data_IF_087280442725
#
_entry.id   IF_087280442725
#
_cell.length_a   1.000
_cell.length_b   1.000
_cell.length_c   1.000
_cell.angle_alpha   90.00
_cell.angle_beta   90.00
_cell.angle_gamma   90.00
#
_symmetry.space_group_name_H-M   'P 1'
#
loop_
_entity.id
_entity.type
_entity.pdbx_description
1 polymer ?
#
# COMPACT_ATOMS: atom_id res chain seq x y z
N UNK A 1 -12.66 -34.14 65.08
CA UNK A 1 -11.42 -33.50 65.41
C UNK A 1 -10.55 -33.64 63.84
N UNK A 2 -10.08 -32.41 63.36
CA UNK A 2 -9.16 -32.40 61.31
C UNK A 2 -9.66 -33.23 60.59
N UNK A 3 -10.29 -32.26 59.87
CA UNK A 3 -10.37 -32.40 58.40
C UNK A 3 -9.67 -32.28 57.82
N UNK A 4 -8.67 -32.87 56.73
CA UNK A 4 -7.74 -32.87 56.06
C UNK A 4 -8.00 -32.89 54.32
N UNK A 5 -8.09 -31.82 53.58
CA UNK A 5 -8.04 -31.27 52.39
C UNK A 5 -7.26 -31.72 51.36
N UNK A 6 -7.70 -32.69 50.77
CA UNK A 6 -6.74 -32.50 49.06
C UNK A 6 -6.82 -31.74 48.64
N UNK A 7 -6.33 -30.67 48.14
CA UNK A 7 -5.75 -29.87 46.87
C UNK A 7 -5.31 -30.70 46.23
N UNK A 8 -6.18 -30.83 44.73
CA UNK A 8 -5.52 -31.44 43.78
C UNK A 8 -5.40 -29.92 43.07
N UNK A 9 -3.99 -29.67 43.09
CA UNK A 9 -3.41 -28.54 41.82
C UNK A 9 -3.87 -28.73 40.35
N UNK A 10 -5.06 -29.02 39.85
CA UNK A 10 -4.94 -28.76 38.29
C UNK A 10 -4.29 -27.39 37.66
N UNK A 11 -2.92 -27.69 37.57
CA UNK A 11 -2.31 -26.94 36.43
C UNK A 11 -3.00 -26.98 35.21
N UNK A 12 -3.76 -26.26 34.98
CA UNK A 12 -4.01 -25.66 33.54
C UNK A 12 -3.04 -25.01 32.65
N UNK A 13 -2.43 -26.09 31.66
CA UNK A 13 -1.50 -25.59 30.51
C UNK A 13 -2.08 -24.71 30.04
N UNK A 14 -2.13 -23.26 30.51
CA UNK A 14 -2.87 -21.93 29.26
C UNK A 14 -1.48 -22.30 27.85
N UNK A 15 -1.93 -22.84 27.10
CA UNK A 15 -0.90 -22.85 25.96
C UNK A 15 -1.20 -21.61 25.32
N UNK A 16 0.01 -20.64 25.79
CA UNK A 16 0.25 -19.21 24.99
C UNK A 16 0.93 -19.33 23.56
N UNK A 17 -0.41 -18.57 23.09
CA UNK A 17 -0.01 -18.71 21.54
C UNK A 17 1.37 -18.39 21.47
N UNK A 18 2.26 -19.51 20.61
CA UNK A 18 3.78 -19.14 19.91
C UNK A 18 3.68 -18.18 18.66
N UNK A 19 4.00 -17.31 19.48
CA UNK A 19 3.94 -15.94 17.91
C UNK A 19 4.98 -16.57 17.37
N UNK A 20 4.92 -17.47 16.10
CA UNK A 20 5.73 -17.72 14.78
C UNK A 20 5.98 -16.48 14.50
N UNK A 21 7.68 -15.90 14.85
CA UNK A 21 7.69 -14.74 14.14
C UNK A 21 8.34 -14.95 12.53
N UNK A 22 7.46 -14.87 11.56
CA UNK A 22 8.41 -14.85 10.38
C UNK A 22 9.18 -14.87 10.06
N UNK A 23 10.46 -15.24 10.13
CA UNK A 23 11.75 -15.05 9.59
C UNK A 23 11.93 -14.55 7.82
N UNK A 24 11.47 -12.79 7.37
CA UNK A 24 11.52 -13.07 6.28
C UNK A 24 12.65 -13.38 5.65
N UNK A 25 12.35 -14.17 4.70
CA UNK A 25 13.64 -14.92 3.78
C UNK A 25 13.98 -12.87 3.27
N UNK A 26 15.23 -13.21 3.72
CA UNK A 26 16.02 -11.80 3.62
C UNK A 26 16.46 -11.84 1.70
N UNK A 27 15.99 -11.77 0.82
CA UNK A 27 16.20 -11.05 -0.57
C UNK A 27 17.25 -10.33 -0.85
N UNK A 28 18.34 -11.46 -0.46
CA UNK A 28 19.81 -10.47 -1.11
C UNK A 28 19.76 -10.12 -2.30
N UNK A 29 19.40 -10.80 -3.63
CA UNK A 29 19.36 -10.59 -4.75
C UNK A 29 18.54 -9.02 -5.44
N UNK A 30 17.01 -9.05 -4.32
CA UNK A 30 16.34 -7.70 -4.58
C UNK A 30 16.04 -7.24 -3.15
N UNK A 31 17.28 -6.91 -2.64
CA UNK A 31 16.85 -5.54 -1.31
C UNK A 31 16.27 -4.83 -1.15
N UNK A 32 16.24 -3.75 -2.23
CA UNK A 32 15.80 -2.66 -2.55
C UNK A 32 15.42 -2.38 -3.90
N UNK A 33 14.27 -1.79 -4.15
CA UNK A 33 14.06 -0.77 -5.93
C UNK A 33 14.54 0.24 -6.22
N UNK A 34 14.75 0.20 -7.11
CA UNK A 34 15.54 1.30 -7.87
C UNK A 34 14.62 2.89 -7.24
N UNK A 35 13.68 2.36 -7.32
CA UNK A 35 12.17 3.41 -7.14
C UNK A 35 12.49 4.11 -5.98
N UNK A 36 12.79 3.43 -4.56
CA UNK A 36 12.80 3.35 -3.63
C UNK A 36 13.92 4.50 -3.08
N UNK A 37 15.12 3.62 -3.84
CA UNK A 37 16.29 3.86 -3.62
C UNK A 37 16.98 5.22 -4.25
N UNK A 38 16.44 5.35 -5.37
CA UNK A 38 16.75 6.85 -5.99
C UNK A 38 15.94 7.91 -5.99
N UNK A 39 15.24 7.91 -4.78
CA UNK A 39 13.70 8.91 -4.57
C UNK A 39 14.39 10.11 -3.75
N UNK A 40 15.10 10.55 -4.32
CA UNK A 40 16.05 12.19 -3.45
C UNK A 40 14.70 12.97 -3.36
N UNK A 41 13.46 12.66 -3.38
CA UNK A 41 12.75 13.37 -2.61
C UNK A 41 11.23 12.89 -1.79
N UNK A 42 12.10 11.53 -1.51
CA UNK A 42 11.44 11.03 -0.41
C UNK A 42 11.03 11.46 1.08
N UNK A 43 12.22 13.02 1.29
CA UNK A 43 12.30 13.39 2.35
C UNK A 43 12.39 14.91 2.20
N UNK A 44 11.82 15.99 2.92
CA UNK A 44 12.17 17.09 3.27
C UNK A 44 13.78 17.58 4.06
N UNK A 45 14.31 18.18 4.59
CA UNK A 45 14.99 18.41 5.21
C UNK A 45 14.56 18.22 6.60
N UNK A 46 13.04 19.10 7.00
CA UNK A 46 12.80 19.19 8.16
C UNK A 46 11.93 17.67 8.22
N UNK A 47 11.77 16.60 7.25
CA UNK A 47 11.25 15.25 7.21
C UNK A 47 12.33 14.70 8.22
N UNK A 48 13.69 14.67 7.45
CA UNK A 48 14.88 14.51 8.19
C UNK A 48 15.32 15.25 9.57
N UNK A 49 15.43 16.23 9.84
CA UNK A 49 15.16 16.90 11.13
C UNK A 49 14.03 15.75 12.33
N UNK A 50 12.93 16.02 12.06
CA UNK A 50 11.74 15.64 12.51
C UNK A 50 12.37 13.90 12.50
N UNK A 51 12.68 13.21 12.00
CA UNK A 51 13.37 11.78 11.99
C UNK A 51 14.51 11.50 13.01
N UNK A 52 15.51 12.33 12.89
CA UNK A 52 16.45 12.87 13.96
C UNK A 52 16.36 12.63 15.35
N UNK A 53 15.19 13.98 15.26
CA UNK A 53 14.80 13.97 16.93
C UNK A 53 13.81 13.21 17.59
N UNK A 54 13.11 12.31 16.48
CA UNK A 54 12.36 11.41 16.98
C UNK A 54 13.07 9.97 17.34
N UNK A 55 14.10 9.93 17.23
CA UNK A 55 15.02 8.97 17.56
C UNK A 55 16.02 9.61 18.34
N UNK A 56 15.81 10.55 19.27
CA UNK A 56 16.64 10.80 20.46
C UNK A 56 18.46 10.97 19.81
N UNK A 57 18.52 11.07 18.69
CA UNK A 57 19.62 11.21 17.18
C UNK A 57 20.63 12.27 18.25
N UNK A 58 22.06 12.57 18.37
CA UNK A 58 22.85 13.07 18.72
C UNK A 58 22.83 14.15 17.57
N UNK A 59 22.84 13.50 16.22
CA UNK A 59 22.84 14.26 14.89
C UNK A 59 21.77 15.01 14.35
N UNK A 60 20.44 15.22 15.98
CA UNK A 60 19.60 16.48 15.35
C UNK A 60 19.94 17.56 15.87
N UNK A 61 20.86 17.87 17.23
CA UNK A 61 21.97 19.14 17.37
C UNK A 61 22.71 19.39 16.41
N UNK A 62 23.48 18.21 15.78
CA UNK A 62 24.78 18.59 15.13
C UNK A 62 24.57 19.32 14.24
N UNK A 63 26.01 20.27 14.13
CA UNK A 63 26.13 21.01 12.78
C UNK A 63 27.52 21.35 12.35
N UNK A 64 27.76 21.31 11.67
CA UNK A 64 29.22 21.42 10.93
C UNK A 64 29.07 22.43 9.84
N UNK A 65 30.16 23.21 9.87
CA UNK A 65 29.95 24.48 8.64
C UNK A 65 28.96 25.61 8.77
N UNK A 66 28.21 25.65 9.76
CA UNK A 66 27.03 26.07 10.46
C UNK A 66 25.79 25.31 9.53
N UNK A 67 25.93 24.81 9.19
CA UNK A 67 24.99 23.63 8.63
C UNK A 67 24.16 22.65 9.70
N UNK A 68 22.83 22.39 9.95
CA UNK A 68 22.40 20.95 10.43
C UNK A 68 22.82 19.79 9.94
N UNK A 69 22.78 18.62 10.51
CA UNK A 69 22.77 16.90 9.52
C UNK A 69 22.19 17.21 8.28
N UNK A 70 20.70 17.08 9.00
CA UNK A 70 19.54 17.09 8.42
C UNK A 70 19.55 18.08 7.25
N UNK A 71 20.71 19.48 6.61
CA UNK A 71 20.54 19.94 5.88
C UNK A 71 22.03 19.53 4.82
N UNK A 72 22.67 18.65 5.79
CA UNK A 72 23.96 18.40 4.78
C UNK A 72 23.15 16.84 4.28
N UNK A 73 22.70 16.03 4.48
CA UNK A 73 21.75 14.79 3.99
C UNK A 73 21.04 15.34 2.93
N UNK A 74 19.84 16.08 3.24
CA UNK A 74 19.33 16.65 1.96
C UNK A 74 19.90 17.34 1.02
N UNK A 75 20.43 18.33 0.97
CA UNK A 75 21.54 18.81 0.05
C UNK A 75 22.24 17.63 -0.66
N UNK A 76 23.05 16.70 -0.25
CA UNK A 76 23.69 16.02 -1.01
C UNK A 76 22.72 14.75 -1.53
N UNK A 77 21.86 14.31 -1.05
CA UNK A 77 20.99 13.67 -1.70
C UNK A 77 19.87 14.30 -3.03
N UNK A 78 19.72 15.87 -2.19
CA UNK A 78 18.80 16.05 -4.00
C UNK A 78 20.10 16.29 -5.33
N UNK A 79 21.35 16.45 -4.68
CA UNK A 79 22.43 16.59 -5.73
C UNK A 79 22.71 15.53 -6.40
N UNK A 80 23.22 14.22 -6.10
CA UNK A 80 23.10 12.79 -6.31
C UNK A 80 22.19 12.18 -6.55
N UNK A 81 20.79 12.59 -6.17
CA UNK A 81 19.68 11.41 -6.87
C UNK A 81 18.99 10.14 -5.54
N UNK A 82 20.19 10.69 -4.76
CA UNK A 82 19.78 9.14 -3.91
C UNK A 82 18.07 9.80 -2.49
N UNK A 83 17.58 8.75 -2.00
CA UNK A 83 16.66 9.21 -1.50
C UNK A 83 17.17 8.71 0.29
N UNK A 84 17.14 10.59 0.76
CA UNK A 84 17.78 10.12 2.52
C UNK A 84 17.68 9.68 3.37
N UNK A 85 16.37 8.26 3.17
CA UNK A 85 15.97 7.27 4.03
C UNK A 85 17.19 6.46 4.13
N UNK A 86 17.67 6.01 2.87
CA UNK A 86 18.91 5.17 2.70
C UNK A 86 20.03 5.97 3.53
N UNK A 87 20.31 7.31 3.70
CA UNK A 87 21.55 7.39 4.42
C UNK A 87 21.04 7.33 5.65
N UNK A 88 20.19 7.91 6.43
CA UNK A 88 19.89 7.55 7.29
C UNK A 88 19.87 6.06 8.09
N UNK A 89 19.61 4.74 7.24
CA UNK A 89 20.11 3.70 7.35
C UNK A 89 21.02 3.28 7.73
N UNK A 90 22.06 3.90 6.44
CA UNK A 90 23.49 3.69 6.52
C UNK A 90 24.01 4.49 7.60
N UNK A 91 23.86 5.51 8.28
CA UNK A 91 24.64 6.39 9.21
C UNK A 91 24.14 5.61 10.29
N UNK A 92 22.83 4.91 10.58
CA UNK A 92 22.72 3.56 11.85
C UNK A 92 23.54 2.33 11.39
N UNK A 93 23.63 1.84 10.11
CA UNK A 93 24.08 0.60 9.77
C UNK A 93 26.16 0.76 10.18
N UNK A 94 26.58 2.21 10.12
CA UNK A 94 28.46 2.02 9.89
C UNK A 94 28.41 2.66 11.28
N UNK A 95 27.24 3.47 11.59
CA UNK A 95 28.46 4.06 13.21
C UNK A 95 27.06 4.53 14.70
N UNK A 96 26.29 3.84 14.21
CA UNK A 96 25.01 4.16 14.85
C UNK A 96 24.92 5.23 15.41
N UNK A 97 24.82 6.12 14.72
CA UNK A 97 24.64 7.78 14.94
C UNK A 97 23.39 7.84 14.83
N UNK A 98 22.36 7.61 14.39
CA UNK A 98 20.75 7.68 14.55
C UNK A 98 20.02 7.18 15.20
N UNK A 99 20.34 6.02 16.39
CA UNK A 99 20.07 6.28 17.63
C UNK A 99 21.65 6.01 18.88
N UNK A 100 22.04 6.57 18.87
CA UNK A 100 23.32 6.48 19.64
C UNK A 100 23.32 8.38 19.94
N UNK A 101 22.43 8.38 21.27
CA UNK A 101 22.63 9.59 21.46
C UNK A 101 24.07 10.56 22.08
N UNK A 102 24.39 9.88 22.43
CA UNK A 102 26.17 10.28 22.61
C UNK A 102 27.66 9.67 21.83
N UNK A 103 27.39 9.48 20.90
CA UNK A 103 28.60 8.83 19.61
C UNK A 103 30.17 9.42 20.09
N UNK A 104 31.04 9.03 19.77
CA UNK A 104 32.14 9.22 19.29
C UNK A 104 33.01 10.29 18.56
N UNK A 105 33.54 11.07 18.91
CA UNK A 105 34.08 12.28 17.64
C UNK A 105 34.22 11.58 16.15
N UNK A 106 34.84 10.39 16.84
CA UNK A 106 35.39 9.24 15.72
C UNK A 106 34.36 8.93 15.17
N UNK A 107 33.13 8.23 15.54
CA UNK A 107 31.67 7.56 14.63
C UNK A 107 31.53 8.45 14.10
N UNK A 108 31.06 10.22 14.41
CA UNK A 108 31.07 11.58 13.53
C UNK A 108 31.67 11.67 12.59
N UNK A 109 32.86 11.74 12.56
CA UNK A 109 34.24 12.01 10.88
C UNK A 109 33.81 10.77 10.48
N UNK A 110 33.64 9.67 10.84
CA UNK A 110 33.62 8.89 10.22
C UNK A 110 32.33 7.91 9.29
N UNK A 111 31.03 9.42 9.53
CA UNK A 111 29.64 8.59 9.44
C UNK A 111 29.29 7.61 8.92
N UNK A 112 29.56 7.74 7.58
CA UNK A 112 29.59 6.48 6.36
C UNK A 112 30.26 5.75 6.17
N UNK A 113 31.71 5.87 7.19
CA UNK A 113 32.72 4.40 6.78
C UNK A 113 33.29 4.67 4.77
N UNK A 114 32.73 5.62 4.28
CA UNK A 114 33.50 5.93 3.14
C UNK A 114 34.99 6.11 3.11
N UNK A 115 35.75 5.47 2.20
CA UNK A 115 37.15 5.32 2.65
C UNK A 115 37.35 5.05 3.35
N UNK A 116 37.29 3.64 4.18
CA UNK A 116 37.35 3.24 5.10
C UNK A 116 38.05 4.22 6.33
N UNK A 117 37.36 5.36 6.40
CA UNK A 117 38.10 6.31 7.01
C UNK A 117 39.02 6.92 7.10
N UNK A 118 40.05 7.28 5.66
CA UNK A 118 41.22 7.82 5.79
C UNK A 118 41.01 9.40 5.82
N UNK A 119 41.98 9.73 6.37
CA UNK A 119 42.29 11.35 6.95
C UNK A 119 41.64 12.01 6.33
N UNK A 120 42.07 11.69 4.71
CA UNK A 120 41.44 12.61 3.51
C UNK A 120 39.99 12.80 3.62
N UNK A 121 38.98 12.20 3.96
CA UNK A 121 38.01 11.31 3.99
C UNK A 121 36.81 11.63 5.05
N UNK A 122 37.77 12.05 6.66
CA UNK A 122 36.99 12.26 7.50
C UNK A 122 36.53 13.27 7.87
N UNK A 123 35.53 13.71 8.71
CA UNK A 123 34.55 15.21 8.61
C UNK A 123 33.07 14.45 8.18
N UNK A 124 32.11 15.22 8.73
CA UNK A 124 30.28 14.44 9.33
C UNK A 124 30.03 15.00 7.42
N UNK A 125 30.85 16.00 6.95
CA UNK A 125 29.93 16.29 5.65
C UNK A 125 30.79 16.07 4.00
N UNK A 126 32.06 15.53 4.33
CA UNK A 126 32.38 14.74 3.75
C UNK A 126 32.42 13.46 3.30
N UNK A 127 31.58 12.93 4.54
CA UNK A 127 31.57 11.72 4.68
C UNK A 127 30.16 11.24 4.17
N UNK A 128 28.84 12.09 4.40
CA UNK A 128 28.24 12.79 3.68
C UNK A 128 28.20 12.70 2.15
N UNK A 129 29.01 13.65 1.69
CA UNK A 129 28.83 13.76 0.22
C UNK A 129 29.67 12.62 -0.34
N UNK A 130 30.61 12.16 0.07
CA UNK A 130 30.83 10.99 -0.57
C UNK A 130 30.44 9.61 -1.03
N UNK A 131 29.83 9.34 0.42
CA UNK A 131 29.09 8.55 0.32
C UNK A 131 27.50 8.33 -0.12
N UNK A 132 26.94 9.46 -0.31
CA UNK A 132 25.60 9.79 -0.82
C UNK A 132 25.83 9.62 -2.44
N UNK A 133 27.42 10.71 -2.80
CA UNK A 133 27.74 10.40 -4.60
C UNK A 133 27.92 8.93 -4.67
N UNK A 134 28.67 7.98 -3.94
CA UNK A 134 29.10 6.56 -4.17
C UNK A 134 27.84 6.11 -4.41
N UNK A 135 26.65 6.11 -3.66
CA UNK A 135 25.13 5.10 -3.45
C UNK A 135 24.37 5.68 -4.45
N UNK A 136 24.46 6.93 -4.56
CA UNK A 136 23.72 7.80 -5.76
C UNK A 136 24.15 7.81 -7.05
N UNK A 137 25.25 7.84 -7.60
CA UNK A 137 25.77 8.18 -8.71
C UNK A 137 27.07 7.00 -9.08
N UNK A 138 27.58 6.40 -8.46
CA UNK A 138 29.41 5.91 -8.34
C UNK A 138 29.45 4.81 -9.45
N UNK A 139 28.20 3.71 -8.93
CA UNK A 139 27.85 2.80 -10.02
C UNK A 139 27.81 3.12 -11.47
N UNK A 140 26.45 4.06 -11.30
CA UNK A 140 26.63 4.77 -12.93
C UNK A 140 27.44 5.42 -13.56
N UNK A 141 28.46 6.14 -12.92
CA UNK A 141 29.02 7.00 -13.46
C UNK A 141 30.51 5.93 -13.93
N UNK A 142 30.23 5.06 -12.93
CA UNK A 142 31.73 4.21 -12.95
C UNK A 142 31.34 2.56 -13.03
N UNK A 143 30.49 2.06 -14.16
CA UNK A 143 30.48 0.57 -14.24
C UNK A 143 31.24 -0.32 -14.22
N UNK A 144 32.28 0.03 -15.63
CA UNK A 144 33.51 -0.48 -15.44
C UNK A 144 34.50 -0.59 -14.91
N UNK A 145 34.13 -0.43 -13.71
CA UNK A 145 35.46 -0.39 -12.14
C UNK A 145 35.10 -1.72 -11.06
N UNK A 146 33.59 -1.85 -11.66
CA UNK A 146 33.13 -2.44 -10.37
C UNK A 146 32.85 -4.33 -10.69
N UNK A 147 33.00 -5.23 -9.73
CA UNK A 147 32.98 -6.58 -10.01
C UNK A 147 31.48 -6.83 -9.65
N UNK A 148 30.69 -5.95 -8.83
CA UNK A 148 28.42 -6.35 -9.17
C UNK A 148 28.44 -5.34 -9.93
N UNK A 149 27.44 -6.38 -11.03
CA UNK A 149 26.76 -5.79 -11.77
C UNK A 149 24.98 -6.53 -11.76
N UNK A 150 24.69 -5.75 -12.47
CA UNK A 150 22.92 -6.20 -12.42
C UNK A 150 22.75 -7.53 -13.63
N UNK A 151 22.75 -8.31 -12.75
CA UNK A 151 21.90 -9.70 -13.43
C UNK A 151 23.39 -10.19 -13.75
N UNK A 152 24.53 -10.24 -12.93
CA UNK A 152 25.70 -10.86 -12.86
C UNK A 152 26.02 -11.70 -11.36
N UNK A 153 26.31 -12.31 -11.93
CA UNK A 153 26.77 -13.04 -10.60
C UNK A 153 28.21 -13.24 -9.96
N UNK A 154 27.92 -12.90 -8.72
CA UNK A 154 29.61 -12.75 -8.29
C UNK A 154 29.94 -13.45 -6.49
N UNK A 155 31.06 -13.67 -6.24
CA UNK A 155 30.28 -14.31 -4.94
C UNK A 155 31.12 -12.61 -4.10
N UNK A 156 30.13 -12.68 -2.63
CA UNK A 156 30.39 -11.70 -1.81
C UNK A 156 31.82 -12.11 -1.10
N UNK A 157 32.60 -11.35 0.13
CA UNK A 157 33.32 -11.39 0.60
C UNK A 157 33.07 -12.62 1.99
N UNK A 158 31.67 -12.64 2.58
CA UNK A 158 31.31 -13.61 3.42
C UNK A 158 30.94 -14.83 2.25
N UNK A 159 31.05 -15.46 1.10
CA UNK A 159 30.70 -16.73 0.21
C UNK A 159 29.35 -17.07 0.17
N UNK A 160 28.56 -15.54 -0.11
CA UNK A 160 27.30 -16.27 -0.73
C UNK A 160 27.43 -15.71 -2.07
N UNK A 161 27.09 -16.66 -3.39
CA UNK A 161 26.58 -16.15 -4.68
C UNK A 161 25.30 -15.23 -4.69
N UNK A 162 25.59 -14.36 -5.28
CA UNK A 162 24.38 -12.55 -5.57
C UNK A 162 24.41 -12.56 -6.90
N UNK A 163 23.38 -12.05 -7.36
CA UNK A 163 22.91 -11.97 -9.00
C UNK A 163 22.52 -10.85 -8.88
N UNK A 164 22.83 -9.41 -8.15
CA UNK A 164 21.75 -7.88 -8.16
C UNK A 164 20.82 -7.67 -9.56
N UNK A 165 19.36 -7.48 -8.84
CA UNK A 165 18.51 -7.64 -9.74
C UNK A 165 18.10 -6.62 -10.28
N UNK A 166 18.78 -5.47 -9.85
CA UNK A 166 18.46 -3.78 -9.87
C UNK A 166 19.56 -3.08 -9.78
N UNK A 167 20.05 -1.70 -10.02
CA UNK A 167 21.17 -1.25 -9.75
C UNK A 167 21.58 -0.55 -8.22
N UNK A 168 19.98 -0.26 -7.83
CA UNK A 168 20.34 -0.14 -6.07
C UNK A 168 21.31 -1.38 -5.59
N UNK A 169 20.76 -3.18 -5.66
CA UNK A 169 21.23 -3.82 -5.02
C UNK A 169 22.57 -3.96 -5.81
N UNK A 170 22.78 -3.58 -6.58
CA UNK A 170 24.82 -3.92 -7.44
C UNK A 170 25.32 -2.57 -6.58
N UNK A 171 24.78 -1.43 -6.26
CA UNK A 171 25.56 -0.25 -5.89
C UNK A 171 26.06 -0.85 -4.03
N UNK A 172 24.57 -1.50 -3.23
CA UNK A 172 24.68 -1.74 -2.17
C UNK A 172 26.04 -2.81 -2.02
N UNK A 173 26.22 -3.70 -3.18
CA UNK A 173 27.37 -4.42 -3.01
C UNK A 173 28.46 -4.01 -3.47
N UNK A 174 28.44 -2.96 -3.81
CA UNK A 174 29.79 -2.16 -4.09
C UNK A 174 30.56 -1.18 -2.92
N UNK A 175 29.21 -0.86 -2.21
CA UNK A 175 29.24 -0.39 -1.30
C UNK A 175 30.00 -1.72 -0.21
N UNK A 176 29.17 -1.87 0.35
CA UNK A 176 29.61 -3.31 1.11
C UNK A 176 29.43 -4.34 0.73
N UNK A 177 30.73 -5.40 0.50
CA UNK A 177 30.47 -6.85 -0.47
C UNK A 177 30.35 -7.93 0.47
N UNK A 178 29.24 -7.67 1.33
CA UNK A 178 29.18 -8.49 2.63
C UNK A 178 27.23 -8.95 2.34
N UNK A 179 26.87 -9.93 2.26
CA UNK A 179 25.65 -10.32 2.32
C UNK A 179 24.97 -10.56 3.02
N UNK A 180 25.58 -10.76 4.43
CA UNK A 180 25.28 -10.94 5.91
C UNK A 180 24.26 -11.73 6.28
N UNK A 181 23.88 -12.53 5.37
CA UNK A 181 22.76 -13.69 5.74
C UNK A 181 23.02 -14.41 7.10
N UNK A 182 24.30 -15.06 7.40
CA UNK A 182 24.91 -16.12 8.55
C UNK A 182 24.83 -14.94 9.85
N UNK A 183 25.40 -13.67 10.05
CA UNK A 183 25.70 -13.00 10.77
C UNK A 183 25.34 -11.74 11.10
N UNK A 184 23.99 -11.64 10.51
CA UNK A 184 23.39 -10.31 10.36
C UNK A 184 23.88 -9.00 10.39
N UNK A 185 24.89 -8.73 9.51
CA UNK A 185 25.80 -7.51 9.03
C UNK A 185 25.47 -6.86 7.59
N UNK A 186 26.33 -6.35 7.00
CA UNK A 186 26.40 -5.98 5.95
C UNK A 186 25.55 -5.53 5.36
N UNK A 187 24.73 -6.17 3.91
CA UNK A 187 23.52 -5.90 3.54
C UNK A 187 22.32 -6.36 4.35
N UNK A 188 22.78 -7.67 4.75
CA UNK A 188 21.37 -7.95 5.44
C UNK A 188 21.11 -6.95 6.49
N UNK A 189 21.84 -6.39 7.64
CA UNK A 189 21.85 -5.24 8.40
C UNK A 189 20.89 -4.23 7.72
N UNK A 190 21.44 -3.70 6.83
CA UNK A 190 20.64 -3.00 5.70
C UNK A 190 19.25 -2.91 5.63
N UNK A 191 18.90 -4.13 4.97
CA UNK A 191 17.59 -4.71 4.90
C UNK A 191 16.79 -4.71 6.52
N UNK A 192 17.32 -5.62 7.42
CA UNK A 192 16.89 -5.12 8.27
C UNK A 192 16.56 -4.02 9.03
N UNK A 193 17.33 -3.00 9.04
CA UNK A 193 16.66 -1.69 9.49
C UNK A 193 15.83 -0.94 8.59
N UNK A 194 15.78 -1.04 7.60
CA UNK A 194 15.03 -0.33 6.40
C UNK A 194 13.75 -1.00 6.66
N UNK A 195 13.60 -2.15 6.62
CA UNK A 195 12.37 -2.96 6.61
C UNK A 195 11.67 -3.26 8.19
N UNK A 196 12.15 -4.00 9.07
CA UNK A 196 11.63 -3.95 10.36
C UNK A 196 12.29 -3.09 11.44
N UNK A 197 13.50 -2.60 10.95
CA UNK A 197 13.61 -1.14 12.39
C UNK A 197 13.00 0.02 12.05
N UNK A 198 13.06 0.13 11.00
CA UNK A 198 12.44 1.96 10.63
C UNK A 198 10.92 1.90 9.99
N UNK A 199 11.10 1.19 9.38
CA UNK A 199 10.04 0.24 8.79
C UNK A 199 9.78 1.50 7.43
N UNK A 200 10.62 1.85 6.83
CA UNK A 200 10.75 2.41 5.57
C UNK A 200 10.53 1.74 4.45
N UNK A 201 8.70 1.24 4.60
CA UNK A 201 8.70 0.78 3.60
C UNK A 201 8.05 1.61 2.28
N UNK A 202 7.03 1.03 1.67
CA UNK A 202 6.14 1.58 0.73
C UNK A 202 4.71 2.32 1.68
N UNK A 203 5.49 3.68 2.53
CA UNK A 203 4.88 4.75 3.25
C UNK A 203 3.91 5.38 2.45
N UNK A 204 4.30 5.31 1.15
CA UNK A 204 3.60 6.47 -0.26
C UNK A 204 2.39 5.58 -0.64
N UNK A 205 2.56 4.16 -1.43
CA UNK A 205 1.42 3.98 -1.32
C UNK A 205 0.03 4.18 -0.80
N UNK A 206 -0.86 5.48 -2.28
CA UNK A 206 -1.98 5.45 -1.67
C UNK A 206 -3.45 4.50 -1.35
N UNK A 207 -3.95 5.27 -0.39
CA UNK A 207 -4.99 3.90 0.00
C UNK A 207 -6.00 4.34 -0.99
N UNK A 208 -6.48 2.76 -1.51
CA UNK A 208 -7.34 2.97 -2.88
C UNK A 208 -6.69 2.19 -4.08
N UNK A 209 -5.19 1.85 -3.48
CA UNK A 209 -4.12 2.07 -4.94
C UNK A 209 -4.40 0.67 -5.32
N UNK A 210 -4.47 -0.56 -6.18
CA UNK A 210 -4.48 -2.03 -6.31
C UNK A 210 -2.90 -1.69 -7.14
N UNK A 211 -2.48 -2.88 -6.10
CA UNK A 211 -1.15 -3.41 -6.13
C UNK A 211 -1.21 -5.05 -6.69
N UNK A 212 -0.06 -5.64 -7.29
CA UNK A 212 0.12 -6.69 -7.88
C UNK A 212 1.92 -6.60 -7.90
N UNK A 213 2.26 -8.30 -7.39
CA UNK A 213 3.80 -8.34 -7.68
C UNK A 213 4.00 -8.65 -8.88
N UNK A 214 5.26 -7.91 -9.20
CA UNK A 214 5.81 -8.05 -10.74
C UNK A 214 6.09 -9.37 -11.07
N UNK A 215 4.94 -10.07 -11.96
CA UNK A 215 4.87 -11.52 -12.37
C UNK A 215 4.39 -12.30 -11.38
N UNK A 216 3.18 -12.04 -10.65
CA UNK A 216 2.32 -12.81 -9.64
C UNK A 216 1.34 -12.51 -10.11
N UNK A 217 0.05 -13.58 -10.30
CA UNK A 217 -1.21 -12.65 -10.94
C UNK A 217 -1.93 -12.19 -9.32
N UNK A 218 -1.40 -12.22 -8.24
CA UNK A 218 -1.99 -11.60 -7.00
C UNK A 218 -2.38 -10.61 -7.13
N UNK A 219 -3.56 -9.96 -7.05
CA UNK A 219 -4.49 -8.86 -6.72
C UNK A 219 -4.57 -8.38 -5.51
N UNK A 220 -3.80 -7.14 -4.56
CA UNK A 220 -4.68 -6.18 -3.67
C UNK A 220 -4.61 -5.16 -3.69
N UNK A 221 -5.91 -4.66 -2.57
CA UNK A 221 -6.20 -3.13 -2.50
C UNK A 221 -5.29 -2.86 -1.03
N UNK A 222 -4.72 -1.38 -1.18
CA UNK A 222 -4.26 -0.85 -0.49
C UNK A 222 -5.25 -0.28 0.74
N UNK A 223 -5.55 -0.47 2.00
CA UNK A 223 -6.48 -0.25 2.97
C UNK A 223 -6.34 1.28 3.49
N UNK A 224 -6.75 1.95 4.15
CA UNK A 224 -6.55 3.51 5.09
C UNK A 224 -5.73 3.17 5.58
N UNK A 225 -5.30 1.76 6.49
CA UNK A 225 -4.56 1.51 7.40
C UNK A 225 -3.20 1.11 6.78
N UNK A 226 -2.82 1.28 5.32
CA UNK A 226 -1.69 1.29 4.65
C UNK A 226 -1.19 -0.43 4.32
N UNK A 227 -2.41 -1.54 4.78
CA UNK A 227 -2.28 -2.51 4.46
C UNK A 227 -2.49 -2.91 3.30
N UNK A 228 -2.15 -3.99 2.25
CA UNK A 228 -2.58 -4.78 1.83
C UNK A 228 -3.95 -6.02 1.89
N UNK A 229 -4.97 -5.76 1.13
CA UNK A 229 -5.86 -6.84 1.21
C UNK A 229 -5.94 -7.45 0.09
N UNK A 230 -6.24 -8.79 -0.16
CA UNK A 230 -6.56 -9.82 -1.06
C UNK A 230 -8.16 -9.68 -0.90
N UNK A 231 -8.27 -10.31 -2.73
CA UNK A 231 -9.43 -10.37 -2.58
C UNK A 231 -10.20 -12.29 -2.68
N UNK A 232 -11.51 -11.98 -1.64
CA UNK A 232 -12.14 -13.48 -2.16
C UNK A 232 -13.03 -13.83 -3.73
N UNK A 233 -11.93 -14.53 -4.35
CA UNK A 233 -12.47 -14.46 -5.61
C UNK A 233 -12.28 -13.79 -6.70
N UNK A 234 -12.14 -13.84 -7.77
CA UNK A 234 -12.15 -12.84 -9.10
C UNK A 234 -13.70 -11.88 -8.85
N UNK A 235 -14.42 -12.58 -8.31
CA UNK A 235 -15.74 -12.29 -8.51
C UNK A 235 -15.73 -10.68 -7.69
N UNK A 236 -15.02 -10.82 -6.40
CA UNK A 236 -15.01 -9.85 -5.24
C UNK A 236 -14.07 -8.59 -5.75
N UNK A 237 -13.62 -8.86 -6.91
CA UNK A 237 -12.78 -8.07 -7.45
C UNK A 237 -13.10 -7.34 -8.82
N UNK A 238 -13.95 -8.28 -10.09
CA UNK A 238 -14.22 -7.28 -11.17
C UNK A 238 -15.80 -6.65 -10.50
N UNK A 239 -16.39 -6.72 -9.81
CA UNK A 239 -17.60 -5.96 -9.55
C UNK A 239 -17.12 -4.62 -9.32
N UNK A 240 -16.08 -4.50 -8.24
CA UNK A 240 -15.83 -3.09 -8.68
C UNK A 240 -14.67 -2.23 -8.73
N UNK A 241 -13.65 -3.00 -9.74
CA UNK A 241 -12.11 -2.79 -9.42
C UNK A 241 -11.85 -3.16 -11.30
N UNK A 242 -11.04 -2.63 -11.94
CA UNK A 242 -10.63 -3.31 -13.29
C UNK A 242 -8.99 -3.54 -13.55
N UNK A 243 -8.41 -4.19 -13.98
CA UNK A 243 -7.09 -4.80 -14.19
C UNK A 243 -6.31 -3.12 -14.75
N UNK A 244 -6.95 -2.81 -15.18
CA UNK A 244 -5.78 -1.46 -15.83
C UNK A 244 -5.42 -0.29 -14.85
N UNK A 245 -6.13 -0.30 -13.91
CA UNK A 245 -6.07 0.07 -12.74
C UNK A 245 -5.19 -0.44 -11.63
N UNK A 246 -4.26 -1.52 -11.91
CA UNK A 246 -3.10 -2.38 -10.87
C UNK A 246 -1.88 -1.34 -11.11
N UNK A 247 -1.20 -1.29 -9.85
CA UNK A 247 0.08 -0.89 -10.02
C UNK A 247 0.83 -2.28 -9.85
N UNK A 248 1.90 -1.98 -10.66
CA UNK A 248 2.75 -3.18 -10.03
C UNK A 248 4.06 -3.38 -9.81
N UNK A 249 4.48 -3.87 -8.67
CA UNK A 249 5.06 -3.22 -7.63
C UNK A 249 6.53 -4.70 -7.86
N UNK A 250 7.63 -3.76 -7.47
CA UNK A 250 8.96 -4.96 -7.53
C UNK A 250 8.89 -5.57 -6.05
N UNK A 251 9.47 -6.78 -6.02
CA UNK A 251 8.86 -7.94 -5.38
C UNK A 251 9.50 -6.97 -3.50
N UNK A 252 10.92 -6.71 -4.13
CA UNK A 252 11.43 -5.37 -2.58
C UNK A 252 10.17 -4.83 -1.77
N UNK A 253 9.50 -3.37 -2.88
CA UNK A 253 8.28 -2.95 -2.60
C UNK A 253 6.83 -4.07 -1.98
N UNK A 254 6.85 -4.59 -2.54
CA UNK A 254 5.63 -5.90 -2.17
C UNK A 254 5.61 -6.29 -0.95
N UNK A 255 6.61 -6.99 -0.66
CA UNK A 255 7.02 -7.58 0.76
C UNK A 255 7.42 -6.62 1.89
N UNK A 256 7.00 -5.41 1.94
CA UNK A 256 7.30 -4.34 2.80
C UNK A 256 5.68 -4.15 2.83
N UNK A 257 5.12 -4.00 2.57
CA UNK A 257 3.05 -3.83 2.82
C UNK A 257 2.72 -4.92 3.52
N UNK A 258 2.23 -4.37 4.88
CA UNK A 258 1.81 -5.42 5.75
C UNK A 258 0.37 -5.84 5.34
N UNK A 259 -0.38 -7.22 5.51
CA UNK A 259 -1.34 -7.97 5.42
C UNK A 259 -2.30 -7.41 6.13
N UNK A 260 -3.37 -7.56 5.43
CA UNK A 260 -4.97 -6.87 5.89
C UNK A 260 -5.64 -8.20 5.95
N UNK A 261 -6.97 -8.03 6.34
CA UNK A 261 -8.17 -8.81 5.64
C UNK A 261 -8.84 -9.03 4.70
N UNK A 262 -9.23 -10.08 3.03
CA UNK A 262 -9.49 -10.21 2.20
C UNK A 262 -10.64 -9.77 2.49
N UNK A 263 -11.10 -8.41 1.01
CA UNK A 263 -12.18 -8.28 0.42
C UNK A 263 -13.17 -9.24 -0.07
N UNK A 264 -14.00 -9.02 0.34
CA UNK A 264 -15.03 -9.74 0.11
C UNK A 264 -16.08 -9.16 -0.78
N UNK A 265 -17.06 -9.90 -1.42
CA UNK A 265 -17.81 -9.77 -2.12
C UNK A 265 -18.80 -8.38 -2.00
N UNK A 266 -18.93 -7.12 -2.35
CA UNK A 266 -19.57 -6.03 -2.34
C UNK A 266 -21.11 -6.55 -1.90
N UNK A 267 -21.50 -5.77 -1.09
CA UNK A 267 -23.42 -6.08 -1.03
C UNK A 267 -24.10 -5.63 -2.34
N UNK A 268 -25.09 -6.27 -2.38
CA UNK A 268 -26.15 -6.07 -3.39
C UNK A 268 -25.79 -6.95 -4.48
N UNK A 269 -24.49 -7.92 -5.06
CA UNK A 269 -24.52 -9.10 -5.97
C UNK A 269 -25.49 -9.61 -5.82
N UNK A 270 -26.26 -10.53 -6.73
CA UNK A 270 -27.23 -11.60 -6.92
C UNK A 270 -26.17 -12.34 -7.86
N UNK A 271 -25.89 -13.52 -7.43
CA UNK A 271 -25.09 -14.54 -8.28
C UNK A 271 -25.75 -16.16 -7.98
N UNK A 272 -25.28 -16.39 -8.74
CA UNK A 272 -25.91 -18.05 -8.82
C UNK A 272 -24.93 -19.00 -8.54
N UNK A 273 -25.12 -19.77 -7.45
CA UNK A 273 -23.88 -20.78 -7.25
C UNK A 273 -23.87 -21.88 -8.28
N UNK A 274 -22.81 -22.52 -8.20
CA UNK A 274 -22.61 -23.99 -8.90
C UNK A 274 -23.74 -25.18 -8.83
N UNK A 275 -24.54 -25.11 -7.87
CA UNK A 275 -25.65 -26.27 -7.71
C UNK A 275 -26.97 -25.55 -8.33
N UNK A 276 -26.87 -24.39 -9.01
CA UNK A 276 -28.03 -23.64 -9.54
C UNK A 276 -28.85 -22.69 -8.44
N UNK A 277 -28.68 -22.83 -7.11
CA UNK A 277 -28.88 -21.69 -6.29
C UNK A 277 -28.74 -20.20 -6.11
N UNK A 278 -29.77 -19.47 -6.08
CA UNK A 278 -29.71 -17.96 -6.28
C UNK A 278 -29.46 -17.19 -5.09
N UNK A 279 -28.63 -16.39 -4.70
CA UNK A 279 -28.58 -15.72 -3.56
C UNK A 279 -28.28 -14.08 -3.80
N UNK A 280 -27.99 -13.29 -2.31
CA UNK A 280 -27.70 -11.92 -2.81
C UNK A 280 -26.98 -11.95 -1.62
N UNK A 281 -25.47 -11.42 -2.14
CA UNK A 281 -24.27 -10.81 -0.99
C UNK A 281 -24.87 -9.42 -0.31
N UNK A 282 -24.89 -9.66 1.34
CA UNK A 282 -25.03 -8.96 2.16
C UNK A 282 -24.21 -8.49 3.45
N UNK A 283 -23.41 -7.90 3.98
CA UNK A 283 -22.67 -7.65 4.97
C UNK A 283 -21.73 -8.38 5.36
N UNK A 284 -21.12 -8.77 3.67
CA UNK A 284 -20.16 -10.09 3.42
C UNK A 284 -20.70 -11.77 4.14
N UNK A 285 -22.06 -11.81 3.54
CA UNK A 285 -22.89 -13.07 3.78
C UNK A 285 -23.31 -13.21 2.36
N UNK A 286 -23.94 -14.44 2.64
CA UNK A 286 -25.11 -14.45 1.02
C UNK A 286 -26.55 -15.02 1.94
N UNK A 287 -27.32 -14.32 1.12
CA UNK A 287 -28.64 -14.56 1.47
C UNK A 287 -29.77 -15.03 0.50
N UNK A 288 -30.21 -16.74 0.77
CA UNK A 288 -30.95 -16.99 -0.44
C UNK A 288 -32.16 -16.54 -1.02
N UNK A 289 -32.26 -16.84 -2.25
CA UNK A 289 -33.30 -16.23 -3.09
C UNK A 289 -34.23 -17.55 -3.03
N UNK A 290 -35.22 -17.59 -2.34
CA UNK A 290 -35.44 -18.85 -2.55
C UNK A 290 -36.56 -19.55 -3.58
N UNK A 291 -37.11 -18.84 -4.78
CA UNK A 291 -37.92 -19.10 -5.59
C UNK A 291 -37.50 -17.73 -6.68
N UNK A 292 -38.31 -18.01 -8.18
CA UNK A 292 -38.29 -16.86 -8.77
C UNK A 292 -38.98 -15.91 -9.15
N UNK A 293 -40.51 -15.85 -7.74
CA UNK A 293 -41.09 -15.13 -7.52
C UNK A 293 -40.69 -13.97 -6.53
N UNK A 294 -39.71 -14.50 -5.47
CA UNK A 294 -38.91 -13.67 -4.87
C UNK A 294 -38.11 -12.71 -5.76
N UNK A 295 -37.01 -13.47 -6.49
CA UNK A 295 -36.28 -12.80 -7.71
C UNK A 295 -36.88 -11.67 -8.41
N UNK A 296 -38.73 -11.83 -9.28
CA UNK A 296 -39.43 -11.02 -9.48
C UNK A 296 -39.49 -9.90 -8.39
N UNK A 297 -39.90 -10.05 -7.49
CA UNK A 297 -40.21 -9.23 -6.64
C UNK A 297 -39.36 -8.20 -6.30
N UNK A 298 -37.78 -8.90 -6.40
CA UNK A 298 -36.67 -8.10 -6.21
C UNK A 298 -36.00 -6.95 -7.57
N UNK A 299 -37.19 -7.41 -8.40
CA UNK A 299 -37.33 -6.29 -9.80
C UNK A 299 -35.68 -7.55 -10.49
N UNK A 300 -35.76 -8.15 -10.71
CA UNK A 300 -34.59 -9.35 -11.12
C UNK A 300 -35.19 -10.29 -12.14
N UNK A 301 -33.98 -10.62 -12.92
CA UNK A 301 -34.88 -11.91 -14.18
C UNK A 301 -33.83 -13.04 -13.68
N UNK A 302 -33.92 -14.34 -13.68
CA UNK A 302 -33.19 -15.20 -13.79
C UNK A 302 -32.22 -15.22 -14.75
N UNK A 303 -32.04 -14.25 -15.70
CA UNK A 303 -30.66 -13.87 -16.26
C UNK A 303 -29.80 -12.79 -15.87
N UNK A 304 -30.23 -12.28 -14.63
CA UNK A 304 -29.07 -11.07 -13.96
C UNK A 304 -28.10 -11.70 -12.88
N UNK A 305 -28.47 -12.88 -11.99
CA UNK A 305 -27.59 -13.01 -11.39
C UNK A 305 -25.98 -13.89 -12.11
N UNK A 306 -24.93 -13.20 -11.39
CA UNK A 306 -23.84 -13.48 -12.33
C UNK A 306 -23.49 -14.78 -11.85
N UNK A 307 -22.50 -16.13 -12.80
CA UNK A 307 -22.14 -17.42 -12.05
C UNK A 307 -20.85 -16.96 -11.00
N UNK A 308 -21.42 -17.64 -9.94
CA UNK A 308 -19.96 -17.80 -8.80
C UNK A 308 -19.77 -19.21 -8.73
N UNK A 309 -18.45 -19.19 -8.99
CA UNK A 309 -17.91 -20.97 -9.04
C UNK A 309 -18.00 -21.45 -7.11
N UNK A 310 -18.04 -22.73 -6.60
CA UNK A 310 -18.25 -23.16 -5.83
C UNK A 310 -17.47 -22.65 -4.51
N UNK A 311 -15.62 -22.53 -4.97
CA UNK A 311 -15.09 -21.92 -4.08
C UNK A 311 -15.24 -20.52 -3.48
N UNK A 312 -15.50 -19.61 -4.16
CA UNK A 312 -16.04 -18.37 -4.05
C UNK A 312 -17.28 -18.09 -3.23
N UNK A 313 -18.20 -18.97 -3.82
CA UNK A 313 -19.82 -19.03 -3.05
C UNK A 313 -20.20 -19.59 -1.55
N UNK A 314 -18.71 -20.47 -1.62
CA UNK A 314 -18.53 -21.59 0.17
C UNK A 314 -17.63 -20.43 1.32
N UNK A 315 -16.65 -19.25 0.35
CA UNK A 315 -16.05 -18.12 1.10
C UNK A 315 -17.30 -17.14 2.13
N UNK A 316 -18.70 -17.38 1.48
CA UNK A 316 -20.12 -16.58 1.94
C UNK A 316 -20.81 -17.27 2.81
N UNK A 317 -20.46 -16.81 4.18
CA UNK A 317 -21.44 -17.91 5.41
C UNK A 317 -22.89 -17.24 5.10
N UNK A 318 -23.85 -18.36 4.89
CA UNK A 318 -25.49 -18.32 4.35
C UNK A 318 -25.82 -17.99 5.99
N UNK A 319 -26.77 -16.52 5.62
CA UNK A 319 -27.18 -16.11 6.43
C UNK A 319 -29.02 -16.25 6.46
N UNK A 320 -29.60 -17.19 5.88
CA UNK A 320 -30.58 -17.85 5.57
C UNK A 320 -31.22 -17.27 4.68
N UNK A 321 -32.86 -17.63 4.06
CA UNK A 321 -33.29 -16.82 2.79
C UNK A 321 -33.37 -15.48 3.38
N UNK A 322 -33.63 -14.55 2.13
CA UNK A 322 -33.93 -13.36 1.84
C UNK A 322 -35.34 -13.63 1.79
N UNK A 323 -35.69 -12.57 2.90
CA UNK A 323 -37.46 -12.49 3.11
C UNK A 323 -37.52 -11.40 3.06
N UNK A 324 -37.89 -10.74 1.89
CA UNK A 324 -38.95 -9.53 1.32
C UNK A 324 -40.09 -9.34 2.03
N UNK A 325 -39.95 -8.45 2.86
CA UNK A 325 -40.99 -7.59 3.51
C UNK A 325 -41.31 -5.88 2.89
N UNK A 326 -42.76 -5.85 2.61
CA UNK A 326 -42.97 -4.49 2.10
C UNK A 326 -42.18 -3.77 1.10
N UNK A 327 -41.57 -2.39 1.15
CA UNK A 327 -40.55 -1.99 0.02
C UNK A 327 -38.98 -1.86 0.34
N UNK A 328 -38.79 -2.99 1.49
CA UNK A 328 -37.01 -3.00 1.49
C UNK A 328 -36.07 -3.77 0.28
N UNK A 329 -35.31 -3.36 0.11
CA UNK A 329 -34.57 -3.26 -0.95
C UNK A 329 -32.94 -3.53 0.21
N UNK A 330 -32.16 -4.97 -0.39
CA UNK A 330 -30.55 -5.24 0.21
C UNK A 330 -30.09 -4.16 0.07
N UNK A 331 -28.90 -3.63 0.51
CA UNK A 331 -27.95 -2.92 0.53
C UNK A 331 -27.21 -3.36 -0.92
N UNK A 332 -27.09 -1.79 -1.51
CA UNK A 332 -25.91 -2.35 -2.43
C UNK A 332 -26.77 -2.61 -4.07
N UNK A 333 -27.90 -2.38 -3.67
CA UNK A 333 -29.24 -2.46 -5.00
C UNK A 333 -28.53 -1.11 -5.21
N UNK A 334 -28.64 -0.98 -6.86
CA UNK A 334 -29.30 0.17 -7.60
C UNK A 334 -30.77 0.50 -8.15
N UNK A 335 -31.20 1.35 -7.65
CA UNK A 335 -32.73 1.97 -8.04
C UNK A 335 -32.70 2.84 -9.17
N UNK A 336 -33.81 3.04 -9.49
CA UNK A 336 -34.33 4.53 -10.41
C UNK A 336 -36.12 3.92 -10.59
N UNK A 337 -36.77 5.22 -11.07
CA UNK A 337 -37.83 5.65 -10.85
C UNK A 337 -38.19 5.39 -12.52
N UNK A 338 -38.99 4.95 -12.86
CA UNK A 338 -39.53 5.02 -13.77
C UNK A 338 -39.62 6.54 -14.96
N UNK A 339 -38.99 6.02 -16.03
CA UNK A 339 -38.62 7.27 -16.84
C UNK A 339 -37.68 8.07 -16.32
N UNK A 340 -36.57 7.81 -15.39
CA UNK A 340 -35.64 8.48 -14.92
C UNK A 340 -34.54 8.01 -15.05
N UNK A 341 -33.25 8.26 -15.90
CA UNK A 341 -32.00 8.04 -15.75
C UNK A 341 -31.08 8.55 -14.82
N UNK A 342 -31.82 9.22 -13.48
CA UNK A 342 -30.97 9.00 -12.43
C UNK A 342 -30.82 8.04 -11.75
N UNK A 343 -29.67 7.11 -11.45
CA UNK A 343 -29.41 6.25 -10.22
C UNK A 343 -29.55 6.76 -8.85
N UNK A 344 -29.63 5.33 -8.13
CA UNK A 344 -29.25 5.66 -6.78
C UNK A 344 -28.96 4.43 -6.08
N UNK A 345 -27.95 4.59 -5.47
CA UNK A 345 -27.73 3.31 -4.44
C UNK A 345 -28.85 2.67 -3.02
N UNK A 346 -29.06 1.86 -2.85
CA UNK A 346 -29.40 1.56 -1.25
C UNK A 346 -28.39 0.94 -0.57
N UNK A 347 -28.42 1.79 0.49
CA UNK A 347 -27.48 1.77 1.53
C UNK A 347 -27.74 2.00 2.71
N UNK A 348 -28.17 1.19 3.87
CA UNK A 348 -28.47 1.16 4.92
C UNK A 348 -29.67 1.94 5.17
N UNK A 349 -30.43 1.25 4.61
CA UNK A 349 -32.11 1.95 4.67
C UNK A 349 -32.13 3.47 4.02
N UNK A 350 -31.14 3.97 3.05
CA UNK A 350 -30.76 5.21 2.01
C UNK A 350 -30.73 5.44 0.76
N UNK A 351 -31.40 6.42 0.02
CA UNK A 351 -31.35 6.45 -1.41
C UNK A 351 -30.19 7.15 -1.45
N UNK A 352 -28.61 6.89 -2.05
CA UNK A 352 -27.55 7.56 -2.12
C UNK A 352 -27.61 7.71 -3.61
N UNK A 353 -27.89 9.39 -4.15
CA UNK A 353 -27.73 9.54 -5.67
C UNK A 353 -26.17 9.84 -6.29
N UNK A 354 -26.16 9.45 -7.53
CA UNK A 354 -24.78 9.89 -8.19
C UNK A 354 -24.70 10.71 -9.14
N UNK A 355 -24.19 11.74 -8.33
CA UNK A 355 -24.42 13.01 -9.25
C UNK A 355 -23.64 12.81 -10.32
N UNK A 356 -22.50 12.37 -11.02
CA UNK A 356 -22.11 12.68 -12.37
C UNK A 356 -21.93 10.60 -12.32
N UNK A 357 -22.65 10.51 -13.57
CA UNK A 357 -22.28 8.88 -14.01
C UNK A 357 -20.66 8.31 -14.38
N UNK A 358 -19.76 9.07 -14.30
CA UNK A 358 -18.43 8.75 -14.11
C UNK A 358 -18.18 7.92 -12.59
N UNK A 359 -18.70 8.55 -11.80
CA UNK A 359 -18.80 8.28 -10.43
C UNK A 359 -19.15 6.37 -10.27
N UNK A 360 -20.26 6.41 -10.96
CA UNK A 360 -20.90 4.54 -10.89
C UNK A 360 -20.52 3.69 -12.15
N UNK A 361 -19.59 4.55 -13.09
CA UNK A 361 -18.72 3.75 -14.05
C UNK A 361 -17.59 3.61 -13.20
N UNK A 362 -17.27 4.46 -12.98
CA UNK A 362 -15.51 4.28 -11.85
C UNK A 362 -15.56 3.31 -11.04
N UNK A 363 -16.86 3.09 -9.55
CA UNK A 363 -17.00 2.60 -8.73
C UNK A 363 -17.39 0.77 -8.88
N UNK A 364 -18.43 1.17 -10.22
CA UNK A 364 -18.85 -0.98 -10.36
C UNK A 364 -18.41 -0.72 -11.91
N UNK A 365 -17.87 -2.29 -11.89
CA UNK A 365 -17.33 -2.58 -13.43
C UNK A 365 -17.98 -3.94 -13.87
N UNK A 366 -18.89 -4.52 -13.13
CA UNK A 366 -19.45 -5.79 -13.23
C UNK A 366 -20.91 -5.98 -13.49
N UNK A 367 -21.52 -6.61 -14.47
CA UNK A 367 -22.89 -6.42 -14.90
C UNK A 367 -23.55 -5.67 -13.92
N UNK A 368 -23.76 -4.79 -14.12
CA UNK A 368 -24.70 -3.41 -12.84
C UNK A 368 -25.93 -3.93 -13.27
N UNK A 369 -26.87 -4.34 -12.70
CA UNK A 369 -28.43 -4.67 -12.88
C UNK A 369 -28.97 -3.26 -11.85
N UNK A 370 -29.98 -2.24 -12.68
CA UNK A 370 -30.36 -0.90 -12.10
C UNK A 370 -32.25 -1.47 -12.00
N UNK A 371 -32.58 -1.82 -10.98
CA UNK A 371 -33.81 -2.30 -10.94
C UNK A 371 -34.50 -0.67 -10.53
N UNK A 372 -35.73 -1.15 -11.52
CA UNK A 372 -36.97 0.39 -12.09
C UNK A 372 -38.10 0.52 -10.67
N UNK A 373 -37.94 0.81 -9.99
CA UNK A 373 -39.19 0.74 -8.67
C UNK A 373 -40.53 1.92 -8.73
N UNK A 374 -41.39 1.73 -8.01
CA UNK A 374 -42.44 2.68 -7.88
C UNK A 374 -42.10 4.00 -7.22
N UNK A 375 -42.47 4.86 -7.55
CA UNK A 375 -42.50 6.23 -6.75
C UNK A 375 -42.25 6.34 -5.33
N UNK A 376 -43.69 5.56 -5.12
CA UNK A 376 -43.91 5.04 -3.20
C UNK A 376 -43.20 4.44 -3.13
N UNK A 377 -42.26 3.29 -3.39
CA UNK A 377 -41.36 2.67 -2.88
C UNK A 377 -40.15 3.97 -2.88
N UNK A 378 -39.84 4.46 -3.77
CA UNK A 378 -38.64 5.30 -3.79
C UNK A 378 -38.78 6.57 -2.68
N UNK A 379 -39.99 7.06 -2.69
CA UNK A 379 -40.39 8.14 -1.56
C UNK A 379 -40.33 7.54 -0.02
N UNK A 380 -40.26 6.28 0.26
CA UNK A 380 -40.01 5.57 1.54
C UNK A 380 -38.31 5.02 1.65
N UNK A 381 -37.75 5.47 0.98
CA UNK A 381 -36.41 5.29 1.40
C UNK A 381 -36.03 7.05 1.69
N UNK A 382 -35.05 6.99 3.02
CA UNK A 382 -34.81 8.45 3.23
C UNK A 382 -33.30 8.55 2.40
N UNK A 383 -33.30 10.40 2.08
CA UNK A 383 -32.01 10.30 1.65
C UNK A 383 -31.02 10.73 2.25
N UNK A 384 -30.09 9.99 1.10
CA UNK A 384 -28.56 9.33 1.66
C UNK A 384 -27.52 10.67 0.83
N UNK A 385 -26.51 10.78 1.99
CA UNK A 385 -25.67 11.79 0.96
C UNK A 385 -24.96 11.03 -0.32
N UNK A 386 -25.19 11.60 -1.26
CA UNK A 386 -24.08 11.30 -2.78
C UNK A 386 -23.28 10.27 -2.76
N UNK A 387 -22.92 9.42 -3.41
CA UNK A 387 -22.14 8.42 -3.42
C UNK A 387 -21.27 9.29 -4.34
N UNK A 388 -19.81 8.85 -3.73
CA UNK A 388 -18.89 10.04 -4.17
C UNK A 388 -17.39 8.65 -5.07
N UNK A 389 -16.48 9.24 -5.93
CA UNK A 389 -15.32 7.98 -6.15
C UNK A 389 -14.72 7.60 -4.60
N UNK A 390 -14.75 6.57 -5.32
CA UNK A 390 -14.07 5.73 -3.76
C UNK A 390 -12.31 6.18 -4.40
N UNK A 391 -11.55 5.29 -3.26
CA UNK A 391 -10.92 5.56 -3.31
C UNK A 391 -9.77 4.61 -4.36
N UNK A 392 -8.68 5.67 -4.65
CA UNK A 392 -7.64 4.82 -5.87
C UNK A 392 -8.14 5.66 -6.98
N UNK A 393 -9.19 6.34 -7.59
CA UNK A 393 -9.65 7.81 -8.24
C UNK A 393 -8.59 8.02 -8.54
N UNK A 394 -7.94 8.24 -10.01
CA UNK A 394 -7.64 9.41 -10.57
C UNK A 394 -8.40 10.39 -11.41
N UNK A 395 -8.30 11.56 -10.99
CA UNK A 395 -9.41 13.07 -11.30
C UNK A 395 -8.68 14.11 -11.78
N UNK A 396 -9.04 14.60 -12.87
CA UNK A 396 -8.34 15.93 -13.44
C UNK A 396 -9.30 16.77 -13.79
N UNK A 397 -9.03 17.86 -13.17
CA UNK A 397 -10.05 18.85 -12.55
C UNK A 397 -9.82 19.83 -13.79
N UNK A 398 -10.94 21.04 -14.26
CA UNK A 398 -10.92 21.31 -15.26
C UNK A 398 -9.43 22.92 -15.43
N UNK A 399 -8.80 22.79 -14.63
CA UNK A 399 -7.58 23.61 -14.88
C UNK A 399 -6.10 22.66 -15.03
N UNK A 400 -7.11 21.53 -15.12
CA UNK A 400 -5.70 20.46 -15.75
C UNK A 400 -4.78 19.56 -14.66
N UNK A 401 -5.11 20.41 -13.22
CA UNK A 401 -4.68 19.67 -11.57
C UNK A 401 -5.26 18.21 -11.96
N UNK A 402 -4.06 17.53 -11.27
CA UNK A 402 -4.43 15.99 -11.69
C UNK A 402 -4.55 15.30 -9.56
N UNK A 403 -5.49 14.58 -9.36
CA UNK A 403 -5.49 14.26 -8.01
C UNK A 403 -5.73 12.73 -7.96
N UNK A 404 -5.17 12.30 -6.68
CA UNK A 404 -6.12 10.81 -6.46
C UNK A 404 -6.54 11.01 -5.17
N UNK A 405 -7.90 10.44 -5.01
CA UNK A 405 -8.46 10.45 -4.24
C UNK A 405 -8.16 8.84 -3.19
N UNK A 406 -7.63 9.43 -1.99
CA UNK A 406 -6.97 8.44 -0.91
C UNK A 406 -7.43 8.97 0.20
N UNK A 407 -8.09 8.02 1.04
CA UNK A 407 -8.47 8.15 2.68
C UNK A 407 -10.12 8.94 2.20
N UNK A 408 -10.57 8.88 1.14
CA UNK A 408 -12.15 9.72 1.22
C UNK A 408 -11.61 11.39 0.60
N UNK A 409 -10.33 11.63 0.60
CA UNK A 409 -9.95 12.80 0.56
C UNK A 409 -9.11 13.11 -1.04
N UNK A 410 -9.27 14.15 -1.35
CA UNK A 410 -8.04 14.35 -2.49
C UNK A 410 -7.15 14.77 -2.44
N UNK A 411 -5.97 14.26 -3.17
CA UNK A 411 -4.85 14.93 -2.71
C UNK A 411 -4.12 15.21 -4.19
N UNK A 412 -3.94 16.67 -4.16
CA UNK A 412 -3.00 16.91 -5.60
C UNK A 412 -1.70 16.35 -5.77
N UNK A 413 -1.57 15.84 -7.30
CA UNK A 413 0.21 15.31 -7.68
C UNK A 413 0.65 16.68 -7.96
N UNK A 414 2.34 16.57 -8.05
CA UNK A 414 2.61 18.32 -8.13
C UNK A 414 3.64 18.15 -9.39
N UNK A 415 3.86 16.89 -9.82
CA UNK A 415 4.21 16.90 -10.77
C UNK A 415 4.02 15.58 -11.51
N UNK A 416 4.06 15.31 -13.18
CA UNK A 416 3.74 14.15 -13.78
C UNK A 416 5.24 13.07 -13.09
N UNK A 417 6.14 13.72 -12.57
CA UNK A 417 7.44 12.39 -12.35
C UNK A 417 6.85 11.98 -10.97
N UNK A 418 5.89 12.68 -10.46
CA UNK A 418 5.70 12.08 -9.14
C UNK A 418 4.45 11.38 -9.22
N UNK A 419 3.54 11.51 -10.41
CA UNK A 419 2.15 10.56 -11.15
C UNK A 419 2.84 9.00 -11.39
N UNK A 420 3.89 9.21 -12.69
CA UNK A 420 4.56 7.73 -13.03
C UNK A 420 5.77 7.25 -11.66
N UNK A 421 6.19 7.69 -11.22
CA UNK A 421 6.28 7.47 -9.75
C UNK A 421 5.96 6.64 -8.61
N UNK A 422 4.74 7.03 -8.62
CA UNK A 422 3.84 5.91 -7.88
C UNK A 422 2.71 4.80 -8.99
N UNK A 423 3.70 4.88 -10.06
CA UNK A 423 3.22 3.77 -10.83
C UNK A 423 1.57 3.89 -11.59
N UNK A 424 1.13 5.35 -11.15
CA UNK A 424 -0.57 5.78 -12.18
C UNK A 424 0.07 5.65 -13.58
N UNK A 425 -1.52 5.97 -14.01
CA UNK A 425 -1.37 5.55 -15.64
C UNK A 425 -2.80 6.20 -15.80
N UNK A 426 -1.75 7.29 -16.94
CA UNK A 426 -2.40 8.48 -17.76
C UNK A 426 -3.80 8.29 -18.02
N UNK A 427 -4.23 6.61 -18.43
CA UNK A 427 -5.43 6.25 -19.36
C UNK A 427 -5.99 6.24 -18.40
N UNK A 428 -5.92 5.89 -16.64
CA UNK A 428 -7.13 5.88 -15.54
C UNK A 428 -7.51 7.25 -15.08
N UNK A 429 -7.17 8.68 -15.91
CA UNK A 429 -7.59 9.69 -15.36
C UNK A 429 -8.69 10.49 -15.88
N UNK A 430 -9.49 10.50 -14.68
CA UNK A 430 -11.08 10.69 -15.22
C UNK A 430 -11.11 12.34 -15.52
N UNK A 431 -11.46 13.06 -16.56
CA UNK A 431 -11.69 14.49 -16.33
C UNK A 431 -13.38 14.40 -15.21
N UNK A 432 -12.90 15.78 -14.48
CA UNK A 432 -14.32 16.13 -13.91
C UNK A 432 -14.82 17.24 -13.52
N UNK A 433 -16.00 17.61 -13.26
CA UNK A 433 -16.05 19.05 -12.96
C UNK A 433 -15.44 19.74 -11.91
N UNK A 434 -15.39 20.39 -11.61
CA UNK A 434 -14.87 21.50 -10.04
C UNK A 434 -16.11 20.68 -8.94
N UNK A 435 -17.51 20.73 -9.52
CA UNK A 435 -18.17 20.19 -8.34
C UNK A 435 -17.88 18.83 -7.66
N UNK A 436 -17.73 18.14 -8.93
CA UNK A 436 -17.58 16.50 -8.57
C UNK A 436 -16.31 16.68 -7.68
N UNK A 437 -14.82 17.68 -8.06
CA UNK A 437 -14.23 17.18 -7.51
C UNK A 437 -14.40 17.61 -5.67
N UNK A 438 -15.18 18.94 -5.86
CA UNK A 438 -15.24 19.27 -4.26
C UNK A 438 -16.27 18.65 -3.79
N UNK A 439 -16.28 17.57 -3.94
CA UNK A 439 -17.20 16.45 -3.34
C UNK A 439 -16.59 16.14 -1.93
N UNK A 440 -14.82 15.51 -2.52
CA UNK A 440 -13.55 15.27 -1.62
C UNK A 440 -13.02 16.33 -1.41
N UNK A 441 -12.76 16.57 0.21
CA UNK A 441 -12.26 17.20 1.33
C UNK A 441 -10.78 17.29 0.47
N UNK A 442 -10.19 18.37 1.00
CA UNK A 442 -8.25 18.54 0.43
C UNK A 442 -7.96 17.90 1.51
N UNK A 443 -6.48 17.38 1.06
CA UNK A 443 -5.17 16.62 2.04
C UNK A 443 -4.17 17.61 1.47
N UNK A 444 -2.84 16.94 1.67
CA UNK A 444 -1.56 17.67 1.17
C UNK A 444 -1.69 17.29 -0.05
N UNK A 445 -0.79 18.24 -1.04
CA UNK A 445 -0.62 17.72 -2.16
C UNK A 445 0.82 16.26 -1.85
N UNK A 446 0.45 15.44 -3.25
CA UNK A 446 2.06 14.74 -2.72
C UNK A 446 2.86 14.97 -3.46
N UNK A 447 4.09 15.38 -3.09
CA UNK A 447 4.71 15.92 -3.60
C UNK A 447 6.56 14.62 -3.28
N UNK A 448 5.94 13.39 -3.42
CA UNK A 448 7.51 12.86 -3.28
C UNK A 448 6.29 11.26 -3.57
N UNK A 449 7.04 10.00 -3.84
CA UNK A 449 6.17 9.05 -4.24
C UNK A 449 7.43 7.82 -4.08
#
# INVERSE_FOLDING_TARGET
MKKILFFTICIAFFAMPVFVSAKYDYPYNDIISDRLFYNRNAMKESDVQKFLESKGSYLADFSEGGKKASGLIYEACKSYGLNPKIVLVMLQKEQSLIEDGSPTERAVRCAMGYGSCDEKYMGFSKQIDNGVWILGKGYKDNKSRYAYDVGKETMTQDGIKVKPKNYAVAELFIYNPVAGVNKGNGNYLFWNLWKNRYKFGADNILAGTLIREKGSNGVYLIGNEGAKHPFWGSSAFSQTYRREQIVDLDTSDFVNVGSGDPIKLRDGVLFRASNGAVFISQNGKKLGVPNPETLKALGYTNRDPISLNKTEADLLPYAGKFKKDGFTRPNGTFIKTKGSQAVYLIDQNKKRPFWDKKIFDFNYNGKVVVVEISRKEFDNYKNGPPVKFRDGAILQAPSGGIFVISGGKKRGVASMEIFWGLGLDKKNIIKVSKAILDMHPNAPTITTY
#
